data_IF_302252973103
#
_entry.id   IF_302252973103
#
_cell.length_a   1.000
_cell.length_b   1.000
_cell.length_c   1.000
_cell.angle_alpha   90.00
_cell.angle_beta   90.00
_cell.angle_gamma   90.00
#
_symmetry.space_group_name_H-M   'P 1'
#
loop_
_entity.id
_entity.type
_entity.pdbx_description
1 polymer ?
#
# COMPACT_ATOMS: atom_id res chain seq x y z
N UNK A 1 7.70 -51.83 -44.00
CA UNK A 1 8.05 -51.14 -43.41
C UNK A 1 6.82 -50.32 -42.79
N UNK A 2 7.68 -50.13 -41.44
CA UNK A 2 6.91 -49.47 -40.21
C UNK A 2 7.22 -47.92 -39.84
N UNK A 3 6.72 -47.53 -40.00
CA UNK A 3 6.89 -45.99 -39.17
C UNK A 3 5.64 -45.70 -39.09
N UNK A 4 4.89 -45.51 -37.51
CA UNK A 4 4.10 -45.10 -36.90
C UNK A 4 4.50 -44.05 -36.11
N UNK A 5 4.23 -42.65 -36.34
CA UNK A 5 4.41 -41.63 -35.22
C UNK A 5 3.93 -42.04 -34.12
N UNK A 6 4.68 -41.64 -32.91
CA UNK A 6 4.13 -41.70 -31.18
C UNK A 6 4.28 -40.12 -31.13
N UNK A 7 2.66 -39.69 -31.06
CA UNK A 7 2.65 -38.65 -30.46
C UNK A 7 2.62 -38.61 -28.58
N UNK A 8 3.90 -37.97 -28.65
CA UNK A 8 3.89 -37.57 -26.89
C UNK A 8 3.03 -36.48 -26.30
N UNK A 9 1.87 -36.91 -25.56
CA UNK A 9 1.15 -35.67 -24.64
C UNK A 9 2.58 -35.62 -23.77
N UNK A 10 2.70 -34.33 -24.07
CA UNK A 10 3.11 -33.36 -22.21
C UNK A 10 1.75 -32.90 -21.76
N UNK A 11 1.58 -33.74 -20.62
CA UNK A 11 0.68 -33.16 -19.83
C UNK A 11 0.53 -32.14 -18.96
N UNK A 12 0.55 -31.02 -19.12
CA UNK A 12 0.45 -29.85 -18.12
C UNK A 12 0.90 -30.17 -17.00
N UNK A 13 1.73 -30.19 -16.04
CA UNK A 13 1.78 -29.73 -14.30
C UNK A 13 0.88 -28.69 -14.20
N UNK A 14 -0.40 -28.34 -13.98
CA UNK A 14 -1.28 -27.25 -13.39
C UNK A 14 -0.48 -27.52 -11.78
N UNK A 15 0.41 -26.52 -11.64
CA UNK A 15 0.68 -26.25 -10.70
C UNK A 15 -0.51 -25.99 -9.72
N UNK A 16 -0.79 -26.94 -8.68
CA UNK A 16 -1.62 -26.53 -7.59
C UNK A 16 -1.72 -25.22 -6.56
N UNK A 17 -2.91 -24.32 -7.29
CA UNK A 17 -2.69 -22.19 -6.68
C UNK A 17 -3.32 -23.32 -5.66
N UNK A 18 -2.52 -22.94 -4.40
CA UNK A 18 -3.30 -23.19 -3.31
C UNK A 18 -3.87 -22.06 -2.66
N UNK A 19 -5.53 -22.42 -2.78
CA UNK A 19 -6.06 -20.97 -2.54
C UNK A 19 -6.04 -20.74 -1.24
N UNK A 20 -5.27 -20.24 -0.61
CA UNK A 20 -4.81 -19.39 0.94
C UNK A 20 -6.44 -18.64 1.35
N UNK A 21 -6.52 -19.12 2.75
CA UNK A 21 -7.59 -18.69 3.37
C UNK A 21 -7.43 -17.13 3.28
N UNK A 22 -9.30 -16.68 3.15
CA UNK A 22 -9.31 -15.29 3.22
C UNK A 22 -8.87 -14.82 4.26
N UNK A 23 -7.67 -13.55 4.27
CA UNK A 23 -7.30 -12.59 4.81
C UNK A 23 -8.65 -12.41 5.96
N UNK A 24 -8.16 -12.38 7.03
CA UNK A 24 -9.30 -11.47 8.56
C UNK A 24 -9.17 -9.82 7.81
N UNK A 25 -10.87 -9.90 8.11
CA UNK A 25 -11.45 -8.75 7.69
C UNK A 25 -10.73 -7.24 8.45
N UNK A 26 -9.90 -7.45 9.10
CA UNK A 26 -9.78 -6.63 10.68
C UNK A 26 -7.48 -6.27 10.33
N UNK A 27 -7.41 -5.74 9.48
CA UNK A 27 -5.45 -6.14 9.42
C UNK A 27 -5.44 -4.10 10.22
N UNK A 28 -4.86 -3.76 10.54
CA UNK A 28 -5.10 -2.11 11.24
C UNK A 28 -3.42 -2.95 12.22
N UNK A 29 -3.20 -1.54 12.34
CA UNK A 29 -1.71 -0.68 13.05
C UNK A 29 -2.24 0.74 13.47
N UNK A 30 -1.47 0.58 14.64
CA UNK A 30 -1.56 1.87 15.75
C UNK A 30 -0.29 2.52 15.43
N UNK A 31 -0.47 3.60 15.05
CA UNK A 31 0.74 4.56 13.99
C UNK A 31 0.28 6.28 14.60
N UNK A 32 1.54 6.84 14.76
CA UNK A 32 1.12 8.67 14.80
C UNK A 32 0.86 8.99 14.03
N UNK A 33 -0.23 8.58 12.76
CA UNK A 33 -1.34 9.17 11.87
C UNK A 33 -2.73 8.25 12.55
N UNK A 34 -2.43 7.84 14.16
CA UNK A 34 -3.68 7.12 14.18
C UNK A 34 -3.93 5.74 13.71
N UNK A 35 -4.93 5.14 13.92
CA UNK A 35 -5.37 3.70 13.46
C UNK A 35 -5.56 3.76 11.93
N UNK A 36 -4.24 2.72 11.10
CA UNK A 36 -4.33 2.54 9.89
C UNK A 36 -4.03 1.65 10.08
N UNK A 37 -5.42 1.15 8.71
CA UNK A 37 -6.43 -0.36 8.25
C UNK A 37 -5.86 -0.64 7.01
N UNK A 38 -5.39 -2.05 6.66
CA UNK A 38 -5.32 -2.23 5.27
C UNK A 38 -7.05 -2.32 4.50
N UNK A 39 -7.32 -1.59 3.65
CA UNK A 39 -8.77 -1.71 3.30
C UNK A 39 -8.60 -2.05 1.58
N UNK A 40 -8.38 -2.72 0.59
CA UNK A 40 -8.19 -2.99 -0.09
C UNK A 40 -6.89 -2.74 -1.57
N UNK A 41 -7.25 -3.42 -2.56
CA UNK A 41 -6.41 -3.64 -3.07
C UNK A 41 -6.58 -2.65 -4.16
N UNK A 42 -5.59 -1.76 -4.88
CA UNK A 42 -6.30 -1.36 -6.14
C UNK A 42 -4.65 -1.48 -7.64
N UNK A 43 -5.14 -2.54 -8.05
CA UNK A 43 -4.54 -2.77 -9.30
C UNK A 43 -3.07 -3.46 -8.85
N UNK A 44 -1.76 -2.51 -8.74
CA UNK A 44 -0.60 -2.88 -7.61
C UNK A 44 -0.39 -2.91 -6.27
N UNK A 45 -1.03 -1.97 -6.14
CA UNK A 45 -0.87 -1.36 -4.71
C UNK A 45 -2.26 -2.10 -3.89
N UNK A 46 -1.61 -2.31 -2.55
CA UNK A 46 -2.13 -2.47 -1.07
C UNK A 46 -2.82 -1.22 -0.69
N UNK A 47 -3.57 -1.04 -0.63
CA UNK A 47 -4.28 0.03 -0.05
C UNK A 47 -4.38 0.58 1.52
N UNK A 48 -3.65 1.50 2.32
CA UNK A 48 -3.82 1.55 3.98
C UNK A 48 -4.97 2.89 4.28
N UNK A 49 -5.56 3.07 5.18
CA UNK A 49 -6.39 4.34 5.20
C UNK A 49 -5.90 4.69 6.85
N UNK A 50 -6.11 6.24 6.67
CA UNK A 50 -5.93 6.37 8.35
C UNK A 50 -6.72 7.84 8.64
N UNK A 51 -7.04 8.24 10.12
CA UNK A 51 -8.02 9.32 10.11
C UNK A 51 -7.01 10.61 9.80
N UNK A 52 -8.08 11.55 9.71
CA UNK A 52 -7.39 12.96 9.81
C UNK A 52 -7.91 13.87 10.61
N UNK A 53 -7.56 14.82 10.89
CA UNK A 53 -7.94 15.71 12.17
C UNK A 53 -9.49 16.45 11.83
N UNK A 54 -9.29 16.07 10.24
CA UNK A 54 -10.38 17.54 10.01
C UNK A 54 -11.74 16.68 9.43
N UNK A 55 -12.44 16.64 10.44
CA UNK A 55 -13.88 15.71 9.97
C UNK A 55 -13.90 14.51 9.51
N UNK A 56 -14.32 14.16 8.40
CA UNK A 56 -14.51 12.68 7.74
C UNK A 56 -13.84 12.36 6.69
N UNK A 57 -12.71 13.25 6.68
CA UNK A 57 -11.49 13.17 5.49
C UNK A 57 -10.60 11.64 6.12
N UNK A 58 -10.30 11.22 5.42
CA UNK A 58 -9.27 9.75 5.00
C UNK A 58 -8.38 10.50 4.52
N UNK A 59 -6.64 10.05 4.81
CA UNK A 59 -5.39 9.65 3.96
C UNK A 59 -4.83 8.39 3.75
N UNK A 60 -4.47 8.44 2.58
CA UNK A 60 -4.25 6.96 1.88
C UNK A 60 -2.97 6.39 1.58
N UNK A 61 -2.85 5.47 2.28
CA UNK A 61 -1.07 4.52 1.56
C UNK A 61 -1.50 3.32 0.19
N UNK A 62 -0.75 3.98 -0.58
CA UNK A 62 -0.69 3.10 -1.60
C UNK A 62 0.80 2.33 -1.80
N UNK A 63 0.73 1.63 -1.61
CA UNK A 63 2.38 0.81 -1.20
C UNK A 63 2.25 -0.33 -2.30
N UNK A 64 3.01 -0.07 -3.18
CA UNK A 64 3.61 -0.26 -4.74
C UNK A 64 4.25 -2.27 -4.41
N UNK A 65 3.39 -2.92 -4.78
CA UNK A 65 3.84 -4.61 -4.92
C UNK A 65 3.16 -5.29 -3.85
N UNK A 66 1.79 -4.81 -2.96
CA UNK A 66 1.60 -5.34 -1.73
C UNK A 66 -0.10 -5.53 -2.02
N UNK A 67 -0.05 -5.86 -3.35
CA UNK A 67 -1.62 -6.39 -4.01
C UNK A 67 -1.13 -8.19 -3.62
N UNK A 68 -2.11 -8.59 -3.43
CA UNK A 68 -1.95 -10.09 -4.04
C UNK A 68 -1.01 -10.74 -2.92
N UNK A 69 -1.10 -11.71 -2.75
CA UNK A 69 -0.63 -12.83 -1.42
C UNK A 69 0.50 -12.77 -0.83
N UNK A 70 1.39 -11.69 -1.16
CA UNK A 70 2.44 -11.61 -0.21
C UNK A 70 2.99 -10.63 -0.74
N UNK A 71 3.26 -9.41 0.37
CA UNK A 71 4.36 -8.27 -0.19
C UNK A 71 5.22 -8.50 -0.25
N UNK A 72 6.11 -8.13 -1.17
CA UNK A 72 7.73 -8.96 -0.78
C UNK A 72 8.64 -8.36 -0.20
N UNK A 73 9.34 -9.08 0.08
CA UNK A 73 10.68 -9.38 1.37
C UNK A 73 11.25 -7.35 1.47
N UNK A 74 10.53 -6.48 1.00
CA UNK A 74 11.17 -5.10 1.32
C UNK A 74 12.24 -4.65 0.57
N UNK A 75 12.50 -3.21 1.11
CA UNK A 75 11.25 -2.41 1.02
C UNK A 75 10.94 -2.13 -0.09
N UNK A 76 9.21 -2.13 0.20
CA UNK A 76 7.76 -1.26 -0.73
C UNK A 76 8.43 0.04 -1.11
N UNK A 77 7.93 0.48 -2.18
CA UNK A 77 7.92 1.77 -1.94
C UNK A 77 6.29 2.21 -3.03
N UNK A 78 5.75 3.49 -2.73
CA UNK A 78 4.23 3.73 -2.76
C UNK A 78 4.43 5.36 -2.86
N UNK A 79 3.05 5.84 -2.67
CA UNK A 79 3.18 6.79 -2.44
C UNK A 79 1.35 7.06 -1.31
N UNK A 80 1.24 8.59 -0.41
CA UNK A 80 -0.02 8.73 0.64
C UNK A 80 -0.58 9.94 -0.40
N UNK A 81 -1.77 10.23 -0.40
CA UNK A 81 -2.58 10.83 -0.54
C UNK A 81 -3.69 11.77 0.63
N UNK A 82 -4.18 12.65 0.45
CA UNK A 82 -4.95 13.10 1.15
C UNK A 82 -5.72 14.43 0.84
N UNK A 83 -6.98 14.17 0.89
CA UNK A 83 -7.53 15.73 0.30
C UNK A 83 -7.24 17.08 0.71
N UNK A 84 -7.20 17.83 -0.34
CA UNK A 84 -6.80 19.33 -0.18
C UNK A 84 -6.97 20.12 0.68
N UNK A 85 -8.64 20.01 1.61
CA UNK A 85 -9.43 20.13 2.57
C UNK A 85 -8.31 20.00 3.98
N UNK A 86 -7.88 18.69 3.66
CA UNK A 86 -6.88 18.21 5.27
C UNK A 86 -5.95 19.06 5.44
N UNK A 87 -5.59 20.34 4.53
CA UNK A 87 -4.56 20.71 4.65
C UNK A 87 -4.77 22.65 5.28
N UNK A 88 -5.81 22.45 6.01
CA UNK A 88 -5.58 23.98 6.82
C UNK A 88 -5.46 24.12 8.03
N UNK A 89 -4.38 23.76 8.05
CA UNK A 89 -3.53 24.16 8.59
C UNK A 89 -3.38 25.81 9.64
N UNK A 90 -3.68 26.52 10.14
CA UNK A 90 -3.87 27.45 10.62
C UNK A 90 -2.33 28.22 10.34
N UNK A 91 -1.36 27.68 10.67
CA UNK A 91 -0.18 27.86 10.28
C UNK A 91 0.50 28.16 8.85
N UNK A 92 -0.22 27.54 7.81
CA UNK A 92 0.19 28.00 6.47
C UNK A 92 1.65 27.28 6.03
N UNK A 93 2.15 26.73 6.75
CA UNK A 93 3.28 26.30 6.68
C UNK A 93 3.88 24.85 6.50
N UNK A 94 2.45 24.11 6.35
CA UNK A 94 2.25 22.96 5.17
C UNK A 94 2.73 23.13 3.56
N UNK A 95 3.49 22.40 3.32
CA UNK A 95 3.80 22.72 2.04
C UNK A 95 2.36 21.60 1.35
N UNK A 96 2.17 22.41 0.09
CA UNK A 96 1.02 21.65 -1.08
C UNK A 96 2.03 21.35 -1.71
N UNK A 97 1.91 20.08 -2.59
CA UNK A 97 3.04 19.96 -3.88
C UNK A 97 2.44 21.05 -5.18
N UNK A 98 3.73 21.25 -5.86
CA UNK A 98 3.30 22.24 -7.13
C UNK A 98 2.52 21.65 -8.31
N UNK A 99 2.17 20.60 -8.11
CA UNK A 99 1.41 19.75 -9.01
C UNK A 99 0.60 18.45 -8.50
N UNK A 100 -0.66 18.49 -9.20
CA UNK A 100 -1.75 17.50 -8.23
C UNK A 100 -1.13 15.76 -9.25
N UNK A 101 -1.82 15.34 -8.49
CA UNK A 101 -2.03 14.01 -8.81
C UNK A 101 -3.59 13.68 -8.95
N UNK A 102 -4.08 12.52 -9.53
CA UNK A 102 -5.09 11.76 -9.90
C UNK A 102 -5.21 10.58 -8.63
N UNK A 103 -5.36 10.36 -7.08
CA UNK A 103 -5.10 9.22 -6.39
C UNK A 103 -5.74 7.91 -6.93
N UNK A 104 -6.09 6.73 -6.53
CA UNK A 104 -6.82 5.69 -6.51
C UNK A 104 -8.24 6.07 -6.23
N UNK A 105 -8.85 6.61 -5.82
CA UNK A 105 -9.99 7.16 -5.41
C UNK A 105 -10.77 8.15 -6.42
N UNK A 106 -9.62 8.72 -7.50
CA UNK A 106 -10.00 9.00 -8.26
C UNK A 106 -9.69 10.87 -8.43
N UNK A 107 -9.47 10.89 -7.39
CA UNK A 107 -9.77 12.44 -6.39
C UNK A 107 -7.91 13.30 -7.00
N UNK A 108 -8.28 14.29 -7.40
CA UNK A 108 -7.28 15.07 -8.07
C UNK A 108 -6.77 15.46 -6.31
N UNK A 109 -5.59 15.79 -6.16
CA UNK A 109 -4.89 16.31 -4.87
C UNK A 109 -3.31 17.16 -5.75
N UNK A 110 -3.00 18.18 -4.47
CA UNK A 110 -1.70 18.80 -4.76
C UNK A 110 -1.44 18.26 -2.81
N UNK A 111 -2.02 17.32 -2.02
CA UNK A 111 -1.63 16.76 -0.55
C UNK A 111 -1.24 15.36 -0.93
N UNK A 112 -0.27 15.06 -1.63
CA UNK A 112 0.57 13.41 -1.21
C UNK A 112 2.07 14.26 -1.00
N UNK A 113 2.64 12.47 -1.49
CA UNK A 113 4.43 12.37 -1.61
C UNK A 113 4.32 11.03 -1.79
N UNK A 114 5.56 10.73 -1.65
CA UNK A 114 6.27 9.71 -1.61
C UNK A 114 6.32 8.75 -0.40
N UNK A 115 6.50 7.43 -0.42
CA UNK A 115 6.54 6.61 0.69
C UNK A 115 7.61 5.26 0.34
N UNK A 116 8.22 4.99 1.71
CA UNK A 116 9.10 3.53 1.79
C UNK A 116 8.59 3.01 2.76
N UNK A 117 8.30 1.59 2.51
CA UNK A 117 8.16 0.80 3.91
C UNK A 117 8.39 -0.29 3.87
N UNK A 118 8.83 -1.07 5.10
CA UNK A 118 9.55 -1.97 5.52
C UNK A 118 8.86 -3.13 6.82
N UNK A 119 8.27 -4.41 6.40
CA UNK A 119 7.76 -4.97 7.64
C UNK A 119 8.82 -5.45 8.42
N UNK A 120 8.47 -5.45 9.82
CA UNK A 120 9.94 -5.87 10.52
C UNK A 120 9.65 -7.35 10.96
N UNK A 121 9.50 -8.16 10.05
CA UNK A 121 9.18 -9.43 10.43
C UNK A 121 9.28 -10.25 9.00
N UNK A 122 8.89 -11.63 8.58
CA UNK A 122 9.08 -11.76 7.45
C UNK A 122 8.31 -11.46 6.27
N UNK A 123 7.13 -11.27 6.63
CA UNK A 123 6.64 -10.32 5.41
C UNK A 123 5.80 -9.43 5.97
N UNK A 124 4.37 -8.75 5.07
CA UNK A 124 3.14 -8.60 5.63
C UNK A 124 1.91 -9.27 6.11
N UNK A 125 1.14 -9.49 6.90
CA UNK A 125 1.01 -8.17 7.81
C UNK A 125 1.62 -8.11 9.00
N UNK A 126 2.82 -8.37 8.89
CA UNK A 126 3.53 -7.86 10.40
C UNK A 126 3.48 -6.54 10.80
N UNK A 127 4.01 -6.23 12.18
CA UNK A 127 4.41 -4.72 12.46
C UNK A 127 5.50 -3.96 10.81
N UNK A 128 5.33 -2.69 10.88
CA UNK A 128 6.25 -1.80 9.69
C UNK A 128 6.88 -0.99 10.39
N UNK A 129 8.07 -0.99 9.76
CA UNK A 129 8.68 0.76 9.62
C UNK A 129 8.18 1.82 8.20
N UNK A 130 7.58 2.44 8.19
CA UNK A 130 7.20 3.49 7.03
C UNK A 130 8.15 4.94 7.00
N UNK A 131 8.75 5.27 6.07
CA UNK A 131 8.96 7.28 5.75
C UNK A 131 8.36 7.44 5.00
N UNK A 132 7.81 8.77 5.04
CA UNK A 132 7.22 9.28 4.27
C UNK A 132 7.58 10.74 4.13
N UNK A 133 7.87 10.98 2.37
CA UNK A 133 8.01 12.21 2.37
C UNK A 133 7.41 13.20 0.99
N UNK A 134 7.23 14.54 0.82
CA UNK A 134 6.59 15.16 0.92
C UNK A 134 6.76 15.23 -1.32
N UNK A 135 5.85 15.47 -1.94
CA UNK A 135 5.54 15.30 -3.34
C UNK A 135 7.41 14.50 -3.85
N UNK A 136 8.11 15.30 -4.32
CA UNK A 136 9.14 14.32 -4.85
C UNK A 136 10.25 14.37 -4.13
N UNK A 137 10.41 14.70 -2.48
CA UNK A 137 11.08 15.05 -1.51
C UNK A 137 11.34 13.42 -1.33
N UNK A 138 12.58 13.36 -0.94
CA UNK A 138 12.99 11.70 -0.20
C UNK A 138 12.43 11.48 0.89
N UNK A 139 11.88 10.03 1.23
CA UNK A 139 11.18 9.71 2.47
C UNK A 139 12.23 9.89 3.48
N UNK A 140 11.26 11.22 4.68
CA UNK A 140 12.51 10.85 5.72
C UNK A 140 11.56 11.20 7.20
N UNK A 141 10.26 11.58 7.58
CA UNK A 141 9.80 11.58 8.01
C UNK A 141 9.23 10.21 8.94
N UNK A 142 9.57 9.34 9.86
CA UNK A 142 9.75 8.11 10.10
C UNK A 142 8.28 7.76 11.24
N UNK A 143 7.42 6.67 10.53
CA UNK A 143 6.04 6.29 10.83
C UNK A 143 6.04 4.47 11.40
N UNK A 144 6.24 4.66 12.22
CA UNK A 144 6.16 3.28 13.17
C UNK A 144 4.86 2.44 12.90
N UNK A 145 4.68 1.22 12.47
CA UNK A 145 3.28 0.31 12.83
C UNK A 145 3.06 -0.20 13.77
N UNK A 146 2.89 -0.07 14.47
CA UNK A 146 2.74 -1.50 15.53
C UNK A 146 1.42 -2.20 14.76
N UNK A 147 1.19 -3.67 14.80
CA UNK A 147 -0.13 -4.51 14.35
C UNK A 147 -0.77 -4.01 15.60
N UNK A 148 -2.55 -3.96 15.41
CA UNK A 148 -3.16 -4.73 16.54
C UNK A 148 -3.73 -5.80 16.47
N UNK A 149 -3.85 -6.46 17.62
CA UNK A 149 -4.03 -8.03 17.33
C UNK A 149 -5.30 -8.33 17.10
#
# INVERSE_FOLDING_TARGET
>A
MRTTLIATLALAACATAHAQPPQPNNLAWDTPLGRTEFVHEDGRFGVFQYPLDYGDNIGRLYIDGLSGEFGGNGPLDGYWSEPDISHDDEAGDTLICPFAITDGEGRMTHNWGRIRIIFTDVDFPSDFVMMRGRCFTDPVDVIPGKRLN
#
